data_IF_806710800449
#
_entry.id   IF_806710800449
#
_cell.length_a   1.000
_cell.length_b   1.000
_cell.length_c   1.000
_cell.angle_alpha   90.00
_cell.angle_beta   90.00
_cell.angle_gamma   90.00
#
_symmetry.space_group_name_H-M   'P 1'
#
loop_
_entity.id
_entity.type
_entity.pdbx_description
1 polymer ?
#
# COMPACT_ATOMS: atom_id res chain seq x y z
N UNK A 1 5.32 -48.17 9.44
CA UNK A 1 6.04 -48.26 10.12
C UNK A 1 7.20 -47.93 9.17
N UNK A 2 7.64 -47.19 8.45
CA UNK A 2 8.73 -46.36 8.04
C UNK A 2 8.62 -44.93 7.31
N UNK A 3 8.80 -44.16 8.46
CA UNK A 3 9.36 -42.59 7.84
C UNK A 3 10.87 -42.67 7.00
N UNK A 4 10.35 -42.19 6.00
CA UNK A 4 12.21 -41.34 5.40
C UNK A 4 11.53 -40.12 5.46
N UNK A 5 13.12 -39.62 6.41
CA UNK A 5 13.02 -38.18 6.08
C UNK A 5 14.24 -37.59 5.27
N UNK A 6 13.71 -37.09 4.62
CA UNK A 6 14.52 -36.07 3.61
C UNK A 6 15.49 -34.97 4.34
N UNK A 7 16.87 -35.90 4.04
CA UNK A 7 17.63 -34.14 4.79
C UNK A 7 17.50 -33.14 3.70
N UNK A 8 17.21 -31.65 4.63
CA UNK A 8 17.55 -30.34 3.43
C UNK A 8 18.72 -29.87 3.52
N UNK A 9 19.77 -30.44 2.85
CA UNK A 9 21.40 -29.32 2.29
C UNK A 9 21.18 -27.55 2.70
N UNK A 10 21.89 -27.29 3.13
CA UNK A 10 21.94 -25.40 3.18
C UNK A 10 22.74 -25.07 1.99
N UNK A 11 22.19 -24.24 1.14
CA UNK A 11 22.77 -23.60 0.11
C UNK A 11 23.40 -22.14 0.61
N UNK A 12 24.62 -22.36 0.83
CA UNK A 12 25.89 -21.29 0.75
C UNK A 12 25.47 -20.26 -0.42
N UNK A 13 25.31 -18.95 0.64
CA UNK A 13 25.06 -17.85 -0.22
C UNK A 13 26.47 -17.41 -0.49
N UNK A 14 27.41 -17.41 -1.20
CA UNK A 14 28.69 -16.55 -1.67
C UNK A 14 27.88 -14.42 -1.48
N UNK A 15 28.66 -14.34 -0.61
CA UNK A 15 28.65 -12.46 -0.64
C UNK A 15 29.57 -11.98 -1.53
N UNK A 16 29.18 -11.15 -2.96
CA UNK A 16 30.20 -10.64 -3.60
C UNK A 16 30.49 -9.41 -2.75
N UNK A 17 31.76 -9.50 -2.58
CA UNK A 17 32.54 -8.28 -1.87
C UNK A 17 32.83 -7.26 -3.11
N UNK A 18 32.55 -5.82 -3.08
CA UNK A 18 32.93 -5.37 -4.04
C UNK A 18 34.19 -4.43 -3.57
N UNK A 19 34.81 -4.60 -4.73
CA UNK A 19 36.31 -4.48 -4.73
C UNK A 19 36.60 -2.64 -5.14
N UNK A 20 36.37 -1.55 -4.76
CA UNK A 20 36.76 -0.29 -4.62
C UNK A 20 37.80 0.08 -3.98
N UNK A 21 38.80 0.59 -4.13
CA UNK A 21 40.03 0.72 -3.08
C UNK A 21 40.67 2.14 -4.38
N UNK A 22 40.09 2.66 -4.01
CA UNK A 22 41.21 4.05 -4.37
C UNK A 22 41.81 5.05 -3.07
N UNK A 23 43.02 5.43 -3.31
CA UNK A 23 44.08 6.33 -2.63
C UNK A 23 44.09 6.25 -1.00
N UNK A 24 45.28 6.68 -0.51
CA UNK A 24 46.21 7.69 -0.31
C UNK A 24 45.84 8.12 1.48
N UNK A 25 46.72 7.36 1.89
CA UNK A 25 47.24 7.61 3.86
C UNK A 25 48.37 8.71 3.72
N UNK A 26 47.45 9.79 4.15
CA UNK A 26 48.79 10.80 5.02
C UNK A 26 48.07 11.41 6.10
N UNK A 27 48.96 11.38 7.31
CA UNK A 27 49.32 11.42 8.61
C UNK A 27 48.86 12.44 9.66
N UNK A 28 48.36 12.18 10.50
CA UNK A 28 48.49 12.84 12.04
C UNK A 28 48.54 14.57 11.89
N UNK A 29 47.09 14.91 12.94
CA UNK A 29 47.37 15.63 13.62
C UNK A 29 46.59 16.10 14.75
N UNK A 30 46.83 16.17 15.94
CA UNK A 30 45.52 17.23 16.61
C UNK A 30 44.69 16.67 17.60
N UNK A 31 44.96 17.19 18.91
CA UNK A 31 43.78 16.05 19.85
C UNK A 31 42.27 17.12 20.16
N UNK A 32 42.08 17.20 21.14
CA UNK A 32 40.53 18.09 21.86
C UNK A 32 39.03 18.01 21.51
N UNK A 33 38.41 17.60 21.77
CA UNK A 33 36.61 18.34 22.42
C UNK A 33 36.08 17.74 22.28
N UNK A 34 35.18 17.36 23.96
CA UNK A 34 33.96 17.31 23.83
C UNK A 34 33.31 16.06 23.34
N UNK A 35 33.25 14.85 24.65
CA UNK A 35 32.15 13.40 24.13
C UNK A 35 30.96 13.83 25.27
N UNK A 36 29.94 14.57 24.31
CA UNK A 36 28.77 14.99 24.79
C UNK A 36 27.98 13.73 24.67
N UNK A 37 27.17 12.80 25.85
CA UNK A 37 27.01 12.10 25.82
C UNK A 37 25.13 12.29 24.94
N UNK A 38 25.43 11.37 23.89
CA UNK A 38 24.15 11.75 23.12
C UNK A 38 23.52 10.50 22.88
N UNK A 39 22.44 10.25 24.08
CA UNK A 39 21.65 9.28 23.84
C UNK A 39 21.27 8.64 22.44
N UNK A 40 21.49 7.60 22.18
CA UNK A 40 21.24 6.97 20.93
C UNK A 40 19.73 6.21 21.01
N UNK A 41 18.60 7.43 21.48
CA UNK A 41 17.39 7.07 21.22
C UNK A 41 17.21 6.47 19.66
N UNK A 42 17.63 4.95 19.82
CA UNK A 42 17.40 4.41 18.33
C UNK A 42 15.89 4.54 18.25
N UNK A 43 15.33 5.71 17.39
CA UNK A 43 14.27 5.93 16.71
C UNK A 43 14.30 4.73 15.46
N UNK A 44 13.95 3.61 15.94
CA UNK A 44 13.25 2.26 15.59
C UNK A 44 12.60 2.94 14.26
N UNK A 45 12.88 3.62 13.07
CA UNK A 45 12.29 3.04 11.92
C UNK A 45 11.26 2.51 11.83
N UNK A 46 10.19 2.60 12.31
CA UNK A 46 8.97 1.62 12.36
C UNK A 46 8.65 1.29 10.39
N UNK A 47 9.15 0.48 9.74
CA UNK A 47 9.21 -0.03 8.93
C UNK A 47 8.04 -0.94 8.81
N UNK A 48 6.96 -0.03 8.55
CA UNK A 48 5.26 -0.32 8.20
C UNK A 48 5.16 -1.25 7.40
N UNK A 49 5.90 -2.70 8.04
CA UNK A 49 5.23 -4.34 7.37
C UNK A 49 3.66 -4.01 7.53
N UNK A 50 3.42 -3.87 5.98
CA UNK A 50 2.21 -3.83 5.82
C UNK A 50 1.73 -5.16 6.31
N UNK A 51 0.73 -4.71 7.08
CA UNK A 51 0.15 -5.92 7.96
C UNK A 51 -1.07 -6.30 6.75
N UNK A 52 -1.07 -7.89 6.84
CA UNK A 52 -2.48 -7.90 5.75
C UNK A 52 -3.38 -7.28 5.96
N UNK A 53 -3.87 -6.32 7.22
CA UNK A 53 -4.78 -5.54 7.57
C UNK A 53 -4.77 -4.48 6.66
N UNK A 54 -3.93 -3.91 6.37
CA UNK A 54 -3.72 -2.81 5.01
C UNK A 54 -3.65 -3.22 3.43
N UNK A 55 -3.95 -4.61 3.43
CA UNK A 55 -3.82 -4.77 1.56
C UNK A 55 -5.26 -4.25 0.72
N UNK A 56 -6.20 -4.01 1.22
CA UNK A 56 -7.04 -3.38 0.83
C UNK A 56 -6.88 -1.96 0.73
N UNK A 57 -6.23 -0.80 1.31
CA UNK A 57 -5.80 0.51 1.33
C UNK A 57 -4.76 0.55 0.01
N UNK A 58 -4.05 -0.45 0.06
CA UNK A 58 -2.75 -0.97 -0.96
C UNK A 58 -3.41 -0.86 -2.06
N UNK A 59 -4.00 -1.72 -2.13
CA UNK A 59 -5.41 -1.98 -3.83
C UNK A 59 -5.51 -0.80 -4.26
N UNK A 60 -6.73 0.12 -3.00
CA UNK A 60 -7.03 0.81 -3.62
C UNK A 60 -6.30 1.94 -4.05
N UNK A 61 -4.95 2.49 -3.46
CA UNK A 61 -3.65 3.58 -4.34
C UNK A 61 -3.12 3.17 -5.41
N UNK A 62 -3.04 1.29 -5.64
CA UNK A 62 -2.42 1.10 -6.86
C UNK A 62 -3.49 0.87 -8.11
N UNK A 63 -4.80 0.84 -7.68
CA UNK A 63 -5.64 0.54 -8.45
C UNK A 63 -6.95 1.71 -8.63
N UNK A 64 -7.28 2.23 -7.58
CA UNK A 64 -8.13 3.55 -7.83
C UNK A 64 -7.76 4.98 -8.31
N UNK A 65 -6.76 4.85 -7.11
CA UNK A 65 -6.20 6.46 -6.98
C UNK A 65 -5.43 6.54 -8.62
N UNK A 66 -4.36 5.44 -8.57
CA UNK A 66 -3.79 5.39 -9.62
C UNK A 66 -4.26 5.54 -11.13
N UNK A 67 -5.11 4.96 -11.43
CA UNK A 67 -5.96 4.76 -12.37
C UNK A 67 -7.19 6.07 -13.00
N UNK A 68 -7.28 6.74 -11.98
CA UNK A 68 -8.04 8.23 -12.07
C UNK A 68 -7.40 8.82 -12.69
N UNK A 69 -8.59 9.92 -13.80
CA UNK A 69 -10.21 9.98 -13.26
C UNK A 69 -10.64 8.66 -14.07
N UNK A 70 -10.58 7.95 -15.21
CA UNK A 70 -10.96 7.22 -15.89
C UNK A 70 -11.17 5.65 -15.56
N UNK A 71 -10.51 5.57 -14.99
CA UNK A 71 -10.28 4.09 -14.29
C UNK A 71 -9.74 2.62 -15.55
N UNK A 72 -9.60 3.51 -16.62
CA UNK A 72 -9.22 2.45 -18.01
C UNK A 72 -8.34 1.28 -17.91
N UNK A 73 -7.09 1.84 -16.65
CA UNK A 73 -6.05 0.98 -16.62
C UNK A 73 -6.26 0.46 -15.35
N UNK A 74 -7.98 0.25 -14.39
CA UNK A 74 -7.96 -0.40 -13.05
C UNK A 74 -7.75 -2.03 -12.97
N UNK A 75 -7.88 -2.56 -14.01
CA UNK A 75 -8.27 -3.98 -14.38
C UNK A 75 -6.67 -4.22 -14.56
N UNK A 76 -5.97 -4.18 -15.39
CA UNK A 76 -4.86 -4.27 -15.42
C UNK A 76 -3.62 -3.92 -13.95
N UNK A 77 -4.04 -3.36 -13.56
CA UNK A 77 -3.42 -2.45 -12.00
C UNK A 77 -3.66 -3.99 -11.23
N UNK A 78 -5.05 -3.73 -11.18
CA UNK A 78 -5.74 -5.30 -9.97
C UNK A 78 -5.15 -6.53 -10.60
N UNK A 79 -4.63 -6.71 -11.82
CA UNK A 79 -3.98 -8.12 -12.10
C UNK A 79 -2.72 -8.02 -11.57
N UNK A 80 -2.12 -7.09 -11.75
CA UNK A 80 -0.52 -7.06 -11.09
C UNK A 80 -0.58 -7.32 -9.52
N UNK A 81 -1.63 -6.90 -8.88
CA UNK A 81 -2.15 -6.92 -7.27
C UNK A 81 -2.29 -8.17 -7.13
N UNK A 82 -2.55 -9.47 -8.05
CA UNK A 82 -2.66 -10.81 -7.60
C UNK A 82 -4.48 -10.86 -7.80
N UNK A 83 -5.46 -10.12 -8.44
CA UNK A 83 -6.69 -9.84 -8.70
C UNK A 83 -6.83 -10.69 -9.90
N UNK A 84 -6.94 -11.27 -10.00
CA UNK A 84 -7.39 -12.79 -10.99
C UNK A 84 -8.68 -13.31 -11.28
N UNK A 85 -9.74 -13.65 -10.87
CA UNK A 85 -11.29 -14.11 -10.82
C UNK A 85 -12.08 -12.68 -10.96
N UNK A 86 -12.24 -12.95 -12.61
CA UNK A 86 -13.46 -11.70 -12.78
C UNK A 86 -14.79 -11.76 -13.42
N UNK A 87 -15.65 -10.94 -12.90
CA UNK A 87 -16.94 -11.53 -12.87
C UNK A 87 -17.95 -10.37 -13.49
N UNK A 88 -18.12 -10.08 -14.94
CA UNK A 88 -18.97 -9.10 -15.21
C UNK A 88 -19.84 -8.46 -14.50
N UNK A 89 -20.89 -7.42 -14.12
CA UNK A 89 -21.67 -7.13 -13.27
C UNK A 89 -22.43 -5.83 -14.05
N UNK A 90 -22.61 -5.94 -15.43
CA UNK A 90 -23.25 -5.15 -16.43
C UNK A 90 -22.25 -4.17 -16.91
N UNK A 91 -21.98 -2.92 -16.62
CA UNK A 91 -20.88 -2.02 -16.84
C UNK A 91 -19.92 -2.27 -15.88
N UNK A 92 -20.11 -2.95 -15.04
CA UNK A 92 -18.88 -3.53 -14.32
C UNK A 92 -18.18 -3.85 -14.20
N UNK A 93 -16.60 -4.39 -13.27
CA UNK A 93 -16.23 -5.76 -13.61
C UNK A 93 -15.72 -6.27 -12.42
N UNK A 94 -16.04 -6.62 -11.44
CA UNK A 94 -15.68 -7.30 -10.27
C UNK A 94 -14.51 -8.31 -10.15
N UNK A 95 -13.30 -8.06 -9.99
CA UNK A 95 -12.28 -9.12 -9.30
C UNK A 95 -11.62 -9.62 -8.18
N UNK A 96 -11.49 -10.69 -7.73
CA UNK A 96 -11.36 -10.74 -6.67
C UNK A 96 -9.64 -11.46 -7.15
N UNK A 97 -9.10 -11.61 -5.76
CA UNK A 97 -7.44 -12.70 -5.24
C UNK A 97 -8.06 -14.12 -5.08
N UNK A 98 -6.79 -14.69 -5.07
CA UNK A 98 -7.59 -16.32 -5.53
C UNK A 98 -8.38 -16.96 -3.93
N UNK A 99 -8.18 -16.32 -2.96
CA UNK A 99 -8.33 -16.37 -1.99
C UNK A 99 -9.67 -15.63 -0.92
N UNK A 100 -9.69 -14.80 -1.94
CA UNK A 100 -10.92 -14.01 -2.19
C UNK A 100 -10.58 -13.12 -0.63
N UNK A 101 -9.83 -12.15 -0.35
CA UNK A 101 -8.95 -11.38 0.75
C UNK A 101 -9.00 -10.27 0.44
N UNK A 102 -9.02 -10.00 -1.09
CA UNK A 102 -9.34 -8.60 -1.39
C UNK A 102 -9.76 -8.74 -2.75
N UNK A 103 -11.21 -8.04 -3.24
CA UNK A 103 -11.89 -7.52 -4.57
C UNK A 103 -11.92 -6.28 -4.83
N UNK A 104 -12.06 -6.18 -6.24
CA UNK A 104 -11.74 -4.53 -6.96
C UNK A 104 -13.02 -4.69 -7.51
N UNK A 105 -14.52 -3.51 -7.66
CA UNK A 105 -14.68 -3.35 -8.34
C UNK A 105 -14.44 -2.03 -9.30
N UNK A 106 -14.77 -2.15 -10.77
CA UNK A 106 -14.17 -1.31 -11.50
C UNK A 106 -15.28 -1.28 -12.38
N UNK A 107 -16.29 0.52 -12.09
CA UNK A 107 -17.05 0.83 -13.60
C UNK A 107 -16.24 1.82 -14.06
N UNK A 108 -15.77 1.86 -15.66
CA UNK A 108 -14.98 2.98 -16.01
C UNK A 108 -16.17 4.55 -16.32
N UNK A 109 -14.98 5.17 -15.97
CA UNK A 109 -15.78 6.41 -15.66
C UNK A 109 -16.13 6.87 -14.60
N UNK A 110 -16.88 5.88 -13.53
CA UNK A 110 -18.04 5.57 -12.81
C UNK A 110 -17.70 5.73 -11.32
N UNK A 111 -16.88 4.77 -11.63
CA UNK A 111 -16.52 4.18 -9.72
C UNK A 111 -15.25 3.28 -9.98
N UNK A 112 -14.61 3.39 -8.88
CA UNK A 112 -13.38 2.50 -8.24
C UNK A 112 -13.73 1.89 -6.59
N UNK A 113 -13.64 0.56 -6.51
CA UNK A 113 -13.99 0.26 -5.42
C UNK A 113 -13.18 -0.86 -4.66
N UNK A 114 -12.27 -0.66 -3.53
CA UNK A 114 -11.95 -2.06 -3.36
C UNK A 114 -11.98 -2.48 -1.84
N UNK A 115 -12.60 -4.30 -1.55
CA UNK A 115 -12.77 -4.26 -0.49
C UNK A 115 -12.31 -5.44 0.28
N UNK A 116 -12.28 -5.61 1.50
CA UNK A 116 -12.01 -7.03 2.25
C UNK A 116 -13.02 -7.49 3.07
N UNK A 117 -12.79 -8.50 3.07
CA UNK A 117 -14.42 -9.24 4.06
C UNK A 117 -13.86 -9.25 5.54
N UNK A 118 -12.68 -8.66 5.89
CA UNK A 118 -12.28 -8.48 7.30
C UNK A 118 -12.13 -7.21 7.86
N UNK A 119 -11.79 -7.12 8.93
CA UNK A 119 -12.19 -5.23 9.50
C UNK A 119 -10.40 -5.77 10.15
N UNK A 120 -9.85 -4.18 9.85
CA UNK A 120 -8.63 -4.09 10.65
C UNK A 120 -8.81 -3.87 12.11
N UNK A 121 -8.27 -3.86 12.85
CA UNK A 121 -8.47 -3.65 14.82
C UNK A 121 -8.73 -2.42 14.84
N UNK A 122 -7.58 -1.59 13.90
CA UNK A 122 -7.59 -0.05 13.99
C UNK A 122 -8.09 0.43 13.00
N UNK A 123 -9.28 0.89 13.47
CA UNK A 123 -10.21 1.58 12.96
C UNK A 123 -9.58 3.37 12.15
N UNK A 124 -9.06 3.56 13.40
CA UNK A 124 -9.17 5.00 12.96
C UNK A 124 -7.68 5.18 12.65
N UNK A 125 -6.97 4.75 12.45
CA UNK A 125 -5.56 4.23 11.91
C UNK A 125 -5.51 3.86 9.97
N UNK A 126 -6.44 3.24 9.80
CA UNK A 126 -6.75 2.51 8.63
C UNK A 126 -7.94 3.77 7.76
N UNK A 127 -8.45 4.65 8.24
CA UNK A 127 -9.18 5.86 8.29
C UNK A 127 -8.49 7.14 8.12
N UNK A 128 -7.39 7.57 8.79
CA UNK A 128 -6.62 8.22 8.43
C UNK A 128 -5.79 8.05 7.35
N UNK A 129 -5.26 6.70 7.28
CA UNK A 129 -4.57 6.51 5.93
C UNK A 129 -5.31 6.36 4.78
N UNK A 130 -6.52 6.16 4.37
CA UNK A 130 -7.63 6.57 3.60
C UNK A 130 -7.17 7.62 2.96
N UNK A 131 -7.56 8.67 4.29
CA UNK A 131 -7.56 9.99 3.66
C UNK A 131 -5.91 10.75 2.92
N UNK A 132 -5.12 10.09 3.85
CA UNK A 132 -3.82 10.54 3.13
C UNK A 132 -3.67 9.83 1.96
N UNK A 133 -3.80 8.83 1.83
CA UNK A 133 -3.82 8.12 0.34
C UNK A 133 -4.37 9.30 -0.75
N UNK A 134 -5.60 9.81 -0.33
CA UNK A 134 -6.43 10.51 -1.08
C UNK A 134 -5.80 12.20 -1.38
N UNK A 135 -5.54 12.46 -0.17
CA UNK A 135 -4.74 13.79 -0.32
C UNK A 135 -3.79 14.04 -0.56
N UNK A 136 -2.69 12.65 -1.00
CA UNK A 136 -1.48 12.95 -1.95
C UNK A 136 -1.67 12.82 -2.77
N UNK A 137 -2.97 11.81 -3.58
CA UNK A 137 -3.26 11.85 -4.96
C UNK A 137 -3.59 13.13 -5.55
N UNK A 138 -4.62 13.69 -4.60
CA UNK A 138 -5.29 14.81 -5.01
C UNK A 138 -4.61 16.29 -5.02
N UNK A 139 -3.53 16.36 -4.36
CA UNK A 139 -2.94 17.56 -3.85
C UNK A 139 -3.98 18.23 -2.81
N UNK A 140 -5.03 18.07 -2.76
CA UNK A 140 -6.12 18.61 -1.78
C UNK A 140 -5.84 18.01 0.03
N UNK A 141 -5.74 19.16 0.59
CA UNK A 141 -5.91 18.96 2.29
C UNK A 141 -7.31 18.36 2.55
N UNK A 142 -7.05 17.44 2.54
CA UNK A 142 -8.44 16.72 3.69
C UNK A 142 -8.58 16.65 4.76
N UNK A 143 -8.92 18.06 5.63
CA UNK A 143 -8.68 17.91 6.91
C UNK A 143 -9.55 17.09 8.03
N UNK A 144 -9.66 16.17 8.60
CA UNK A 144 -9.82 15.62 9.75
C UNK A 144 -10.06 14.23 9.75
N UNK A 145 -10.87 13.38 10.01
CA UNK A 145 -11.61 11.96 9.48
C UNK A 145 -12.56 11.19 9.35
N UNK A 146 -13.13 12.61 8.84
CA UNK A 146 -14.27 12.37 8.12
C UNK A 146 -14.94 11.59 6.84
N UNK A 147 -15.80 10.70 6.75
CA UNK A 147 -15.85 10.20 5.14
C UNK A 147 -17.77 10.13 5.30
N UNK A 148 -18.10 10.17 4.45
CA UNK A 148 -17.57 10.52 2.57
C UNK A 148 -16.97 12.02 2.63
N UNK A 149 -16.04 12.30 2.01
CA UNK A 149 -15.73 13.71 1.33
C UNK A 149 -15.10 13.68 0.28
N UNK A 150 -15.37 15.08 -0.27
CA UNK A 150 -15.26 15.62 -2.10
C UNK A 150 -13.56 15.57 -1.60
N UNK A 151 -13.01 15.48 -3.06
CA UNK A 151 -11.46 15.66 -4.10
C UNK A 151 -11.61 15.67 -5.38
N UNK A 152 -11.12 16.39 -5.74
CA UNK A 152 -10.28 16.17 -7.56
C UNK A 152 -9.01 15.63 -7.93
N UNK A 153 -9.27 14.67 -8.56
CA UNK A 153 -8.32 14.19 -9.54
C UNK A 153 -8.16 14.32 -11.01
N UNK A 154 -7.15 15.26 -11.43
CA UNK A 154 -7.26 15.83 -12.63
C UNK A 154 -8.39 16.12 -13.51
N UNK A 155 -8.92 17.36 -12.95
CA UNK A 155 -10.25 17.88 -12.73
C UNK A 155 -11.65 17.62 -12.89
N UNK A 156 -11.18 16.10 -12.30
CA UNK A 156 -12.63 15.40 -12.05
C UNK A 156 -12.76 15.35 -10.87
N UNK A 157 -14.22 15.71 -10.41
CA UNK A 157 -14.64 15.15 -8.76
C UNK A 157 -15.52 14.14 -8.55
N UNK A 158 -14.53 13.79 -7.40
CA UNK A 158 -14.65 12.28 -7.04
C UNK A 158 -15.59 12.82 -5.23
N UNK A 159 -16.41 11.39 -4.90
CA UNK A 159 -16.99 11.37 -3.45
C UNK A 159 -15.69 10.37 -3.30
N UNK A 160 -14.86 10.31 -1.64
CA UNK A 160 -15.06 9.53 -1.41
C UNK A 160 -15.29 8.65 0.04
N UNK A 161 -15.65 7.44 0.22
CA UNK A 161 -16.62 6.91 0.98
C UNK A 161 -15.01 5.32 1.16
N UNK A 162 -15.35 5.30 2.95
CA UNK A 162 -14.85 4.32 3.38
C UNK A 162 -15.78 3.60 4.25
N UNK A 163 -16.66 2.73 4.05
CA UNK A 163 -17.79 1.98 4.72
C UNK A 163 -17.26 0.43 5.09
N UNK A 164 -17.53 0.23 6.66
CA UNK A 164 -17.29 -0.99 7.68
C UNK A 164 -18.18 -1.59 7.51
N UNK A 165 -18.89 -2.12 7.20
CA UNK A 165 -20.41 -2.97 6.76
C UNK A 165 -19.77 -4.39 6.31
N UNK A 166 -20.06 -5.40 6.69
CA UNK A 166 -19.28 -6.46 6.04
C UNK A 166 -17.93 -6.77 5.94
N UNK A 167 -17.06 -5.79 6.17
CA UNK A 167 -15.59 -5.93 5.81
C UNK A 167 -14.83 -4.55 5.89
N UNK A 168 -14.18 -4.24 5.46
CA UNK A 168 -13.79 -2.76 4.89
C UNK A 168 -13.77 -2.63 3.31
N UNK A 169 -14.19 -1.37 3.08
CA UNK A 169 -14.47 -0.63 1.74
C UNK A 169 -14.21 0.53 1.59
N UNK A 170 -13.37 0.72 0.46
CA UNK A 170 -12.70 2.36 0.12
C UNK A 170 -13.14 2.55 -1.20
N UNK A 171 -14.00 3.31 -1.36
CA UNK A 171 -14.48 3.80 -3.08
C UNK A 171 -14.66 5.41 -3.57
N UNK A 172 -13.93 5.59 -4.34
CA UNK A 172 -13.78 6.26 -5.38
C UNK A 172 -15.37 6.43 -6.42
N UNK A 173 -15.97 7.27 -5.72
CA UNK A 173 -17.36 7.66 -6.62
C UNK A 173 -17.04 8.84 -7.70
N UNK A 174 -17.12 9.00 -8.78
CA UNK A 174 -17.61 9.94 -9.53
C UNK A 174 -19.00 10.59 -9.26
N UNK A 175 -18.44 12.35 -9.00
CA UNK A 175 -19.37 12.88 -9.10
C UNK A 175 -19.96 13.24 -10.10
N UNK A 176 -21.00 13.90 -9.93
CA UNK A 176 -22.00 14.02 -10.85
C UNK A 176 -21.83 15.86 -11.57
#
# INVERSE_FOLDING_TARGET
MKSEIMELKPVIMAARTCRNGIALAVALAFLTGCSTSSSNTDVASATKTVSADYAGIETFKDVCLATAPSFDGAVEAAKRRGIVKYLPLGKAQLGSNADNSVSVQVEPNHECAVTTPNYTADATALRAEFIEAVSKATGAQVSGTKVPFTAEIKGAKFIFMHDRRGGEAFVALRAK
#
